data_IF_741377605056
#
_entry.id   IF_741377605056
#
_cell.length_a   1.000
_cell.length_b   1.000
_cell.length_c   1.000
_cell.angle_alpha   90.00
_cell.angle_beta   90.00
_cell.angle_gamma   90.00
#
_symmetry.space_group_name_H-M   'P 1'
#
loop_
_entity.id
_entity.type
_entity.pdbx_description
1 polymer ?
#
# COMPACT_ATOMS: atom_id res chain seq x y z
N UNK A 1 -16.38 5.13 27.48
CA UNK A 1 -15.45 5.36 27.66
C UNK A 1 -14.63 6.35 28.78
N UNK A 2 -13.78 5.48 29.02
CA UNK A 2 -12.91 6.20 29.76
C UNK A 2 -12.19 7.52 30.43
N UNK A 3 -12.36 8.16 31.22
CA UNK A 3 -12.46 9.53 31.52
C UNK A 3 -10.53 9.99 30.67
N UNK A 4 -9.58 9.02 30.72
CA UNK A 4 -8.59 9.42 30.64
C UNK A 4 -8.36 9.39 29.26
N UNK A 5 -9.00 8.55 28.49
CA UNK A 5 -9.32 8.17 26.71
C UNK A 5 -9.90 9.58 26.37
N UNK A 6 -10.97 9.94 27.08
CA UNK A 6 -11.53 11.23 26.43
C UNK A 6 -10.46 12.38 26.70
N UNK A 7 -10.08 12.59 27.72
CA UNK A 7 -8.92 13.35 28.21
C UNK A 7 -7.86 13.55 27.11
N UNK A 8 -7.46 11.97 26.24
CA UNK A 8 -6.07 12.04 25.52
C UNK A 8 -6.38 12.24 24.12
N UNK A 9 -7.83 12.09 23.68
CA UNK A 9 -8.42 12.38 22.43
C UNK A 9 -9.05 13.83 22.50
N UNK A 10 -9.54 14.50 23.30
CA UNK A 10 -9.54 15.60 23.33
C UNK A 10 -8.17 16.84 23.36
N UNK A 11 -6.90 16.22 24.18
CA UNK A 11 -5.36 16.84 23.67
C UNK A 11 -5.15 16.64 22.43
N UNK A 12 -5.11 15.20 21.74
CA UNK A 12 -4.71 15.04 20.24
C UNK A 12 -5.75 15.83 19.64
N UNK A 13 -6.86 16.21 19.59
CA UNK A 13 -7.45 16.67 18.67
C UNK A 13 -7.27 18.34 18.81
N UNK A 14 -6.86 19.03 19.72
CA UNK A 14 -6.51 20.40 20.53
C UNK A 14 -5.28 20.36 20.18
N UNK A 15 -4.03 19.65 19.82
CA UNK A 15 -2.82 19.03 19.64
C UNK A 15 -2.71 19.73 17.89
N UNK A 16 -3.45 18.57 17.23
CA UNK A 16 -3.89 19.16 16.01
C UNK A 16 -4.55 20.07 15.11
N UNK A 17 -5.32 20.84 15.84
CA UNK A 17 -5.06 22.19 15.28
C UNK A 17 -4.12 22.92 15.81
N UNK A 18 -3.31 23.00 16.75
CA UNK A 18 -2.06 24.15 16.94
C UNK A 18 -1.14 23.25 15.68
N UNK A 19 -0.82 22.51 14.95
CA UNK A 19 -0.14 21.77 13.77
C UNK A 19 0.13 22.94 12.46
N UNK A 20 -0.92 23.27 12.21
CA UNK A 20 -0.63 24.24 11.09
C UNK A 20 -0.20 26.07 11.79
N UNK A 21 -0.14 25.77 12.73
CA UNK A 21 0.68 26.91 13.28
C UNK A 21 1.95 26.94 13.49
N UNK A 22 2.23 25.42 14.05
CA UNK A 22 3.62 24.92 14.19
C UNK A 22 4.37 25.18 13.31
N UNK A 23 3.77 24.74 12.03
CA UNK A 23 4.52 24.60 10.74
C UNK A 23 5.12 25.81 10.38
N UNK A 24 5.06 27.36 11.25
CA UNK A 24 5.43 28.57 10.80
C UNK A 24 6.57 28.22 11.66
N UNK A 25 7.19 27.35 12.23
CA UNK A 25 7.86 27.77 13.06
C UNK A 25 8.78 25.84 13.45
N UNK A 26 10.13 26.31 12.39
CA UNK A 26 10.32 24.81 11.97
C UNK A 26 10.95 24.38 13.00
N UNK A 27 11.69 24.92 14.06
CA UNK A 27 12.19 24.56 15.24
C UNK A 27 11.33 23.43 16.11
N UNK A 28 10.01 24.05 16.33
CA UNK A 28 9.18 23.78 17.13
C UNK A 28 8.36 22.30 16.57
N UNK A 29 8.28 22.32 15.49
CA UNK A 29 7.81 21.25 14.45
C UNK A 29 8.70 20.03 14.31
N UNK A 30 9.84 20.54 14.47
CA UNK A 30 10.99 19.59 14.14
C UNK A 30 10.87 18.85 15.94
N UNK A 31 10.79 19.32 16.87
CA UNK A 31 10.73 18.43 18.40
C UNK A 31 9.57 18.28 18.46
N UNK A 32 8.01 18.78 17.87
CA UNK A 32 6.72 17.65 17.89
C UNK A 32 7.37 16.43 17.07
N UNK A 33 7.69 16.46 16.13
CA UNK A 33 7.90 14.80 15.21
C UNK A 33 9.03 14.34 16.02
N UNK A 34 10.12 14.84 16.45
CA UNK A 34 10.70 14.13 17.40
C UNK A 34 10.43 13.35 18.38
N UNK A 35 9.69 13.90 19.18
CA UNK A 35 9.19 13.16 20.33
C UNK A 35 8.47 12.04 19.58
N UNK A 36 7.35 11.57 18.81
CA UNK A 36 6.16 11.26 18.01
C UNK A 36 7.16 10.03 17.67
N UNK A 37 8.53 10.35 17.32
CA UNK A 37 9.71 9.43 16.32
C UNK A 37 10.07 8.22 17.65
N UNK A 38 9.86 9.20 18.32
CA UNK A 38 11.03 7.99 19.88
C UNK A 38 9.65 7.21 20.09
N UNK A 39 8.47 7.99 20.45
CA UNK A 39 6.90 6.84 20.83
C UNK A 39 6.95 5.80 19.81
N UNK A 40 6.65 6.72 18.78
CA UNK A 40 6.46 5.21 17.82
C UNK A 40 7.81 4.34 17.62
N UNK A 41 8.73 4.85 17.94
CA UNK A 41 9.80 4.05 17.29
C UNK A 41 10.04 2.76 18.27
N UNK A 42 10.05 3.17 19.60
CA UNK A 42 9.88 2.22 20.99
C UNK A 42 8.85 1.40 20.81
N UNK A 43 7.35 1.85 19.96
CA UNK A 43 6.44 0.76 20.03
C UNK A 43 7.15 -0.08 18.89
N UNK A 44 7.40 0.35 17.49
CA UNK A 44 7.23 -0.61 16.71
C UNK A 44 8.58 -2.08 16.96
N UNK A 45 9.46 -1.42 17.50
CA UNK A 45 10.65 -1.96 17.83
C UNK A 45 10.12 -3.64 18.99
N UNK A 46 9.43 -3.06 19.88
CA UNK A 46 8.74 -3.68 20.93
C UNK A 46 7.83 -4.62 20.55
N UNK A 47 7.23 -4.80 19.03
CA UNK A 47 6.19 -5.53 18.33
C UNK A 47 7.23 -6.67 16.67
N UNK A 48 8.28 -6.02 16.87
CA UNK A 48 9.26 -7.04 16.24
C UNK A 48 9.54 -8.39 16.51
N UNK A 49 9.20 -9.27 15.82
CA UNK A 49 9.27 -10.83 15.77
C UNK A 49 10.64 -11.15 16.76
N UNK A 50 11.80 -10.53 15.07
CA UNK A 50 13.00 -10.53 14.77
C UNK A 50 13.77 -9.94 15.92
N UNK A 51 14.47 -10.60 16.59
CA UNK A 51 15.59 -10.00 17.59
C UNK A 51 17.08 -9.81 16.80
N UNK A 52 17.37 -10.05 15.22
CA UNK A 52 18.13 -9.82 14.33
C UNK A 52 18.36 -8.32 14.55
N UNK A 53 19.83 -8.15 14.38
CA UNK A 53 20.05 -6.33 14.52
C UNK A 53 20.32 -5.37 13.22
N UNK A 54 20.26 -6.71 12.12
CA UNK A 54 20.24 -6.05 10.37
C UNK A 54 18.57 -5.64 10.44
N UNK A 55 17.95 -6.95 10.51
CA UNK A 55 16.80 -6.64 10.80
C UNK A 55 15.64 -5.23 11.27
N UNK A 56 15.92 -5.65 12.88
CA UNK A 56 15.88 -4.62 13.43
C UNK A 56 16.26 -3.11 12.62
N UNK A 57 17.75 -2.60 12.40
CA UNK A 57 18.27 -1.43 12.27
C UNK A 57 17.45 -0.82 10.45
N UNK A 58 16.64 -2.06 9.89
CA UNK A 58 15.79 -1.48 8.69
C UNK A 58 14.79 -1.39 8.98
N UNK A 59 14.20 -1.53 10.00
CA UNK A 59 12.90 -1.09 10.66
C UNK A 59 13.19 0.51 11.19
N UNK A 60 14.59 0.61 11.97
CA UNK A 60 14.61 2.07 12.46
C UNK A 60 14.80 2.80 11.18
N UNK A 61 15.72 2.63 9.75
CA UNK A 61 15.64 3.23 8.68
C UNK A 61 14.46 3.80 8.11
N UNK A 62 13.58 2.65 8.28
CA UNK A 62 11.96 3.06 7.08
C UNK A 62 11.34 4.13 7.88
N UNK A 63 11.55 3.81 9.28
CA UNK A 63 10.79 4.86 10.23
C UNK A 63 11.00 6.07 10.11
N UNK A 64 12.77 6.26 10.12
CA UNK A 64 13.20 7.65 9.73
C UNK A 64 13.13 8.38 9.05
N UNK A 65 13.18 7.43 7.63
CA UNK A 65 12.73 7.83 6.43
C UNK A 65 11.35 8.45 6.21
N UNK A 66 9.88 7.91 7.13
CA UNK A 66 9.20 8.14 7.18
C UNK A 66 8.70 9.09 8.16
N UNK A 67 9.42 9.31 9.07
CA UNK A 67 9.73 11.11 10.04
C UNK A 67 9.89 11.95 9.16
N UNK A 68 11.23 11.88 8.01
CA UNK A 68 11.82 12.73 7.87
C UNK A 68 11.36 13.30 6.32
N UNK A 69 10.53 12.53 6.05
CA UNK A 69 9.38 12.97 4.65
C UNK A 69 7.92 13.34 5.51
N UNK A 70 7.79 13.38 6.21
CA UNK A 70 6.61 14.07 7.57
C UNK A 70 7.07 15.79 7.73
N UNK A 71 8.29 15.98 8.13
CA UNK A 71 8.75 16.97 8.58
C UNK A 71 9.15 18.12 7.01
N UNK A 72 9.54 17.53 6.24
CA UNK A 72 9.41 17.67 4.61
C UNK A 72 8.32 18.23 4.59
N UNK A 73 7.61 17.54 4.08
CA UNK A 73 6.77 17.57 3.35
C UNK A 73 5.38 18.66 3.89
N UNK A 74 5.23 18.27 5.21
CA UNK A 74 4.16 18.74 6.22
C UNK A 74 4.12 20.17 6.01
N UNK A 75 4.79 21.27 6.12
CA UNK A 75 5.04 22.70 5.75
C UNK A 75 4.18 23.11 4.54
N UNK A 76 4.03 22.16 2.93
CA UNK A 76 3.50 22.25 2.13
C UNK A 76 2.27 21.50 1.93
N UNK A 77 1.60 21.14 3.00
CA UNK A 77 -0.01 20.49 2.69
C UNK A 77 -0.74 21.75 3.51
N UNK A 78 -1.50 21.56 3.02
CA UNK A 78 -3.14 22.84 3.38
C UNK A 78 -3.25 22.57 4.48
N UNK A 79 -3.42 23.40 5.56
CA UNK A 79 -3.58 23.57 6.92
C UNK A 79 -4.72 22.17 7.53
N UNK A 80 -5.89 22.20 6.79
CA UNK A 80 -6.77 20.70 6.76
C UNK A 80 -6.08 19.47 6.97
N UNK A 81 -5.17 19.44 5.71
CA UNK A 81 -4.55 18.08 5.38
C UNK A 81 -3.50 17.86 6.16
N UNK A 82 -2.59 18.49 6.85
CA UNK A 82 -1.62 18.68 8.29
C UNK A 82 -2.73 17.86 9.66
N UNK A 83 -3.88 18.50 9.34
CA UNK A 83 -4.91 18.38 10.89
C UNK A 83 -4.80 16.69 11.07
N UNK A 84 -5.73 16.83 9.75
CA UNK A 84 -6.05 15.30 9.14
C UNK A 84 -5.08 13.98 9.35
N UNK A 85 -4.44 14.58 8.65
CA UNK A 85 -2.82 13.43 8.93
C UNK A 85 -2.46 13.45 9.71
N UNK A 86 -2.13 14.41 11.09
CA UNK A 86 -1.53 14.02 12.81
C UNK A 86 -2.96 13.33 13.27
N UNK A 87 -4.07 13.68 12.89
CA UNK A 87 -5.07 12.96 13.43
C UNK A 87 -5.69 11.60 13.62
N UNK A 88 -5.86 11.17 12.16
CA UNK A 88 -5.97 10.24 11.81
C UNK A 88 -4.72 9.24 11.40
N UNK A 89 -3.77 9.27 10.76
CA UNK A 89 -2.95 8.66 10.76
C UNK A 89 -2.02 8.76 12.40
N UNK A 90 -1.59 9.76 12.84
CA UNK A 90 -1.01 9.63 14.58
C UNK A 90 -2.07 9.21 15.64
N UNK A 91 -2.69 9.93 15.74
CA UNK A 91 -3.89 9.17 16.87
C UNK A 91 -4.69 8.33 16.87
N UNK A 92 -5.82 8.26 15.82
CA UNK A 92 -6.66 7.60 15.34
C UNK A 92 -5.97 6.16 15.09
N UNK A 93 -5.36 6.16 14.37
CA UNK A 93 -4.69 4.70 13.79
C UNK A 93 -3.67 3.95 14.87
N UNK A 94 -2.73 5.14 14.80
CA UNK A 94 -1.67 4.35 16.10
C UNK A 94 -2.33 4.05 17.49
N UNK A 95 -2.77 5.29 17.74
CA UNK A 95 -3.22 5.40 19.51
C UNK A 95 -4.59 4.40 19.89
N UNK A 96 -5.58 5.39 18.91
CA UNK A 96 -7.04 4.95 19.52
C UNK A 96 -7.31 3.60 18.90
N UNK A 97 -7.24 3.18 17.96
CA UNK A 97 -7.44 1.44 17.18
C UNK A 97 -6.35 0.79 18.11
N UNK A 98 -5.48 0.96 18.66
CA UNK A 98 -4.58 -0.24 19.34
C UNK A 98 -5.43 -0.89 20.94
N UNK A 99 -6.58 -0.03 21.09
CA UNK A 99 -7.25 -0.70 22.14
C UNK A 99 -8.41 -2.02 21.35
N UNK A 100 -8.60 -1.94 19.88
CA UNK A 100 -9.15 -2.91 19.31
C UNK A 100 -8.59 -3.56 18.99
N UNK A 101 -7.26 -3.52 18.81
CA UNK A 101 -6.13 -4.28 18.34
C UNK A 101 -5.67 -5.03 19.31
N UNK A 102 -5.53 -4.95 20.51
CA UNK A 102 -5.26 -5.77 21.70
C UNK A 102 -6.27 -6.64 22.28
N UNK A 103 -7.29 -6.34 22.60
CA UNK A 103 -8.36 -6.69 22.24
C UNK A 103 -9.10 -7.78 21.17
N UNK A 104 -8.58 -7.59 20.30
CA UNK A 104 -8.29 -8.94 18.60
C UNK A 104 -7.20 -9.71 19.20
N UNK A 105 -6.45 -9.38 19.46
CA UNK A 105 -5.09 -10.18 19.90
C UNK A 105 -5.17 -11.10 20.69
N UNK A 106 -5.87 -10.63 22.00
CA UNK A 106 -6.07 -11.35 23.26
C UNK A 106 -7.63 -12.17 23.03
N UNK A 107 -8.44 -11.82 22.48
CA UNK A 107 -9.19 -12.95 21.88
C UNK A 107 -8.78 -14.36 20.64
N UNK A 108 -8.04 -13.75 19.94
CA UNK A 108 -7.76 -14.49 18.62
C UNK A 108 -5.85 -15.13 18.63
N UNK A 109 -5.27 -14.38 19.55
CA UNK A 109 -3.67 -15.18 19.67
C UNK A 109 -2.95 -14.03 18.52
N UNK A 110 -3.66 -13.13 17.39
CA UNK A 110 -2.37 -12.53 16.49
C UNK A 110 -3.14 -11.41 16.50
N UNK A 111 -2.25 -10.03 16.09
CA UNK A 111 -2.50 -9.08 15.56
C UNK A 111 -3.40 -9.04 14.30
N UNK A 112 -4.64 -8.14 14.75
CA UNK A 112 -5.50 -7.61 13.43
C UNK A 112 -4.35 -7.27 12.15
N UNK A 113 -5.04 -6.67 11.26
CA UNK A 113 -4.50 -6.33 9.58
C UNK A 113 -4.11 -4.69 10.28
N UNK A 114 -2.95 -4.89 9.64
CA UNK A 114 -2.97 -2.99 9.97
C UNK A 114 -3.67 -1.63 9.06
N UNK A 115 -4.03 -2.50 8.09
CA UNK A 115 -5.34 -1.79 6.71
C UNK A 115 -5.83 -2.42 5.97
N UNK A 116 -6.48 -2.15 5.68
CA UNK A 116 -7.43 -2.67 4.79
C UNK A 116 -7.86 -1.82 2.94
N UNK A 117 -7.83 -3.19 2.76
CA UNK A 117 -8.23 -2.86 0.99
C UNK A 117 -9.58 -2.91 0.32
N UNK A 118 -10.25 -2.03 -0.04
CA UNK A 118 -11.96 -1.92 -0.19
C UNK A 118 -11.70 -1.75 -2.37
N UNK A 119 -12.45 -2.41 -2.51
CA UNK A 119 -12.80 -2.32 -4.37
C UNK A 119 -13.95 -1.60 -3.87
N UNK A 120 -14.77 -0.68 -4.44
CA UNK A 120 -16.16 -0.62 -4.31
C UNK A 120 -16.89 -0.86 -5.68
N UNK A 121 -16.02 -0.66 -6.70
CA UNK A 121 -16.62 -0.70 -8.11
C UNK A 121 -14.98 -0.99 -8.85
N UNK A 122 -15.52 -2.08 -10.07
CA UNK A 122 -14.54 -2.12 -10.75
C UNK A 122 -14.59 -1.52 -12.03
N UNK A 123 -15.41 -0.76 -12.38
CA UNK A 123 -15.75 0.08 -13.27
C UNK A 123 -14.49 1.34 -13.16
N UNK A 124 -14.21 1.10 -15.00
CA UNK A 124 -12.64 2.07 -14.90
C UNK A 124 -13.08 2.63 -16.64
N UNK A 125 -12.72 3.91 -16.92
CA UNK A 125 -12.97 4.55 -18.36
C UNK A 125 -11.68 4.20 -19.11
N UNK A 126 -10.81 3.68 -18.49
CA UNK A 126 -9.31 3.45 -19.34
C UNK A 126 -8.93 1.45 -19.45
N UNK A 127 -8.66 1.32 -20.58
CA UNK A 127 -8.24 -0.01 -20.89
C UNK A 127 -6.86 -0.38 -20.92
N UNK A 128 -6.42 -0.36 -19.57
CA UNK A 128 -4.84 -0.39 -19.63
C UNK A 128 -4.66 -2.11 -19.87
N UNK A 129 -3.39 -1.91 -20.99
CA UNK A 129 -2.78 -3.41 -20.86
C UNK A 129 -2.23 -4.18 -19.63
N UNK A 130 -2.50 -5.25 -19.17
CA UNK A 130 -2.25 -6.28 -18.47
C UNK A 130 -3.06 -5.36 -16.99
N UNK A 131 -3.81 -4.83 -16.72
CA UNK A 131 -4.80 -4.56 -15.96
C UNK A 131 -4.94 -5.51 -15.08
N UNK A 132 -4.67 -5.85 -13.66
CA UNK A 132 -5.27 -6.64 -12.99
C UNK A 132 -6.39 -6.68 -12.37
N UNK A 133 -7.41 -5.43 -12.65
CA UNK A 133 -8.60 -5.19 -12.19
C UNK A 133 -9.47 -5.82 -13.32
N UNK A 134 -9.48 -5.98 -14.36
CA UNK A 134 -10.25 -5.43 -15.67
C UNK A 134 -11.06 -7.03 -15.53
N UNK A 135 -10.58 -8.06 -14.93
CA UNK A 135 -11.21 -9.56 -15.71
C UNK A 135 -12.57 -9.65 -14.52
N UNK A 136 -12.65 -8.85 -13.28
CA UNK A 136 -13.52 -8.33 -12.62
C UNK A 136 -15.14 -7.96 -13.07
N UNK A 137 -16.34 -8.29 -12.68
CA UNK A 137 -17.88 -8.12 -12.71
C UNK A 137 -17.80 -6.93 -12.81
N UNK A 138 -17.94 -5.79 -14.08
CA UNK A 138 -18.58 -4.40 -13.26
C UNK A 138 -19.68 -3.82 -13.41
N UNK A 139 -20.44 -5.12 -13.30
CA UNK A 139 -21.60 -4.72 -13.48
C UNK A 139 -21.93 -4.77 -11.72
N UNK A 140 -21.64 -5.56 -10.56
CA UNK A 140 -21.50 -5.89 -9.43
C UNK A 140 -20.55 -4.23 -8.60
N UNK A 141 -20.93 -3.67 -7.45
CA UNK A 141 -20.32 -2.65 -6.44
C UNK A 141 -21.07 -2.86 -5.40
N UNK A 142 -20.16 -2.55 -4.71
CA UNK A 142 -20.93 -2.19 -3.26
C UNK A 142 -21.53 -0.91 -3.59
N UNK A 143 -22.53 -0.99 -2.48
CA UNK A 143 -23.18 0.46 -1.83
C UNK A 143 -22.55 1.20 -1.05
N UNK A 144 -23.51 2.13 -0.66
CA UNK A 144 -22.64 3.10 -0.19
C UNK A 144 -22.80 2.59 1.38
N UNK A 145 -23.74 2.38 1.93
CA UNK A 145 -23.99 1.20 3.01
C UNK A 145 -22.98 0.20 3.63
N UNK A 146 -22.93 -0.61 2.36
CA UNK A 146 -22.21 -1.84 2.30
C UNK A 146 -20.37 -1.05 2.63
N UNK A 147 -19.87 -0.27 1.98
CA UNK A 147 -18.89 0.49 2.20
C UNK A 147 -18.78 0.92 3.54
N UNK A 148 -19.42 1.61 4.06
CA UNK A 148 -19.66 2.44 5.20
C UNK A 148 -19.17 1.22 6.31
N UNK A 149 -20.32 0.15 6.79
CA UNK A 149 -20.29 -0.69 7.06
C UNK A 149 -18.94 -1.41 7.40
N UNK A 150 -18.82 -1.78 6.01
CA UNK A 150 -17.18 -2.40 6.40
C UNK A 150 -16.28 -1.61 6.66
N UNK A 151 -16.56 -0.11 6.96
CA UNK A 151 -14.87 0.34 7.70
C UNK A 151 -15.88 0.99 8.99
N UNK A 152 -16.71 0.53 9.42
CA UNK A 152 -17.62 0.42 11.06
C UNK A 152 -16.70 -0.87 11.45
N UNK A 153 -16.68 -1.79 10.52
CA UNK A 153 -15.74 -2.78 11.09
C UNK A 153 -14.86 -2.91 11.56
N UNK A 154 -14.43 -2.73 10.75
CA UNK A 154 -12.87 -2.14 10.25
C UNK A 154 -12.31 -1.30 12.11
N UNK A 155 -12.84 -0.27 12.09
CA UNK A 155 -11.96 0.64 12.96
C UNK A 155 -12.90 -0.18 14.35
N UNK A 156 -14.17 -0.55 14.75
CA UNK A 156 -13.97 -1.26 15.90
C UNK A 156 -13.89 -2.71 16.09
N UNK A 157 -13.84 -3.47 15.31
CA UNK A 157 -13.08 -4.93 15.70
C UNK A 157 -11.85 -4.74 15.82
N UNK A 158 -11.35 -4.30 14.50
CA UNK A 158 -9.67 -4.65 14.32
C UNK A 158 -8.70 -3.34 14.27
N UNK A 159 -9.22 -2.25 14.81
CA UNK A 159 -8.91 -0.83 15.11
C UNK A 159 -8.10 -0.27 13.83
N UNK A 160 -8.74 -0.60 12.78
CA UNK A 160 -8.07 -0.20 11.19
C UNK A 160 -8.55 1.22 10.89
N UNK A 161 -7.98 2.15 10.85
CA UNK A 161 -8.22 3.96 10.47
C UNK A 161 -7.37 4.08 9.33
N UNK A 162 -6.31 3.24 8.51
CA UNK A 162 -6.30 3.22 7.24
C UNK A 162 -7.15 2.66 6.18
N UNK A 163 -7.95 3.03 5.37
CA UNK A 163 -8.49 2.29 4.26
C UNK A 163 -7.76 3.14 2.95
N UNK A 164 -7.52 1.92 2.52
CA UNK A 164 -7.08 2.10 0.79
C UNK A 164 -8.13 1.74 0.06
N UNK A 165 -8.88 2.60 -1.04
CA UNK A 165 -9.77 2.27 -1.87
C UNK A 165 -9.28 2.02 -3.25
N UNK A 166 -9.30 1.49 -4.12
CA UNK A 166 -8.81 0.44 -5.50
C UNK A 166 -9.78 0.50 -5.92
N UNK A 167 -10.04 -0.60 -7.05
CA UNK A 167 -11.00 -1.21 -7.92
C UNK A 167 -10.60 -0.96 -9.43
N UNK A 168 -11.38 -0.45 -10.29
CA UNK A 168 -11.23 0.71 -11.36
C UNK A 168 -11.05 1.89 -11.74
N UNK A 169 -11.42 2.78 -11.31
CA UNK A 169 -11.21 3.69 -11.03
C UNK A 169 -11.78 4.28 -10.14
N UNK A 170 -11.42 4.71 -8.96
CA UNK A 170 -11.95 5.11 -7.63
C UNK A 170 -12.65 6.45 -7.74
N UNK A 171 -12.39 7.33 -8.68
CA UNK A 171 -12.92 9.08 -9.11
C UNK A 171 -14.50 8.42 -9.62
N UNK A 172 -14.44 7.38 -10.21
CA UNK A 172 -15.93 7.57 -11.24
C UNK A 172 -16.41 6.81 -10.31
N UNK A 173 -16.43 6.04 -8.82
CA UNK A 173 -17.29 5.69 -8.50
C UNK A 173 -18.33 6.65 -7.20
N UNK A 174 -19.69 6.97 -7.44
CA UNK A 174 -20.41 8.01 -6.96
C UNK A 174 -20.33 8.59 -5.94
N UNK A 175 -20.46 7.36 -4.36
CA UNK A 175 -19.91 8.11 -2.92
C UNK A 175 -18.87 8.09 -2.65
N UNK A 176 -17.62 7.82 -3.23
CA UNK A 176 -15.78 8.09 -2.93
C UNK A 176 -16.27 9.26 -2.05
N UNK A 177 -16.65 10.34 -2.23
CA UNK A 177 -16.40 11.54 -1.56
C UNK A 177 -17.46 11.77 -0.15
N UNK A 178 -18.53 10.88 -0.38
CA UNK A 178 -19.04 10.89 0.75
C UNK A 178 -18.60 9.97 1.52
N UNK A 179 -18.76 9.15 1.62
CA UNK A 179 -17.97 7.73 2.16
C UNK A 179 -16.46 8.61 3.02
N UNK A 180 -15.90 9.24 1.72
CA UNK A 180 -14.66 10.38 3.03
C UNK A 180 -15.00 11.29 3.96
N UNK A 181 -16.21 11.78 3.24
CA UNK A 181 -16.67 12.89 4.50
C UNK A 181 -17.30 12.05 6.04
N UNK A 182 -18.13 11.19 5.73
CA UNK A 182 -18.72 10.01 6.30
C UNK A 182 -17.71 9.88 7.25
N UNK A 183 -16.75 9.29 7.09
CA UNK A 183 -15.81 8.64 7.80
C UNK A 183 -14.32 9.61 8.29
N UNK A 184 -14.53 10.63 8.58
CA UNK A 184 -13.47 11.90 8.63
C UNK A 184 -12.08 11.91 9.35
N UNK A 185 -12.34 10.93 10.28
CA UNK A 185 -11.50 9.88 11.49
C UNK A 185 -10.78 9.45 10.40
N UNK A 186 -10.66 8.69 9.34
CA UNK A 186 -10.28 7.89 8.19
C UNK A 186 -9.30 8.21 7.90
N UNK A 187 -7.73 7.17 7.75
CA UNK A 187 -6.96 8.30 6.75
C UNK A 187 -7.02 7.39 4.97
N UNK A 188 -7.58 7.42 4.53
CA UNK A 188 -7.84 7.07 2.92
C UNK A 188 -6.67 7.38 1.82
N UNK A 189 -5.93 6.07 1.65
CA UNK A 189 -5.32 6.08 0.58
C UNK A 189 -6.41 5.86 -0.91
N UNK A 190 -6.02 6.26 -1.73
CA UNK A 190 -6.85 5.98 -3.28
C UNK A 190 -5.22 5.57 -4.52
N UNK A 191 -6.09 4.33 -4.76
CA UNK A 191 -4.90 4.33 -6.28
C UNK A 191 -6.02 4.79 -7.26
N UNK A 192 -5.52 5.87 -8.42
CA UNK A 192 -5.78 6.31 -9.11
C UNK A 192 -5.46 6.55 -10.10
N UNK A 193 -5.77 6.62 -11.47
CA UNK A 193 -5.15 7.04 -12.93
C UNK A 193 -4.87 8.73 -12.51
N UNK A 194 -5.50 9.34 -11.88
CA UNK A 194 -5.52 10.40 -11.54
C UNK A 194 -6.46 11.39 -12.71
N UNK A 195 -6.50 10.76 -13.99
CA UNK A 195 -6.75 12.05 -15.19
C UNK A 195 -8.51 12.95 -14.78
N UNK A 196 -8.74 12.36 -14.00
CA UNK A 196 -10.35 12.73 -13.32
C UNK A 196 -10.02 14.11 -12.67
N UNK A 197 -8.95 14.25 -11.88
CA UNK A 197 -8.74 15.18 -10.88
C UNK A 197 -8.44 16.37 -11.24
N UNK A 198 -9.54 16.90 -12.02
CA UNK A 198 -9.47 18.82 -12.10
C UNK A 198 -9.98 19.81 -10.86
N UNK A 199 -9.65 20.70 -11.73
CA UNK A 199 -9.26 21.57 -9.94
C UNK A 199 -10.19 21.55 -9.13
N UNK A 200 -11.84 21.45 -9.28
CA UNK A 200 -12.94 21.29 -8.12
C UNK A 200 -12.71 20.14 -7.49
N UNK A 201 -12.20 18.62 -8.40
CA UNK A 201 -11.93 17.60 -7.05
C UNK A 201 -10.58 18.10 -6.83
N UNK A 202 -9.43 18.72 -6.82
CA UNK A 202 -8.58 18.68 -6.42
C UNK A 202 -8.49 19.43 -5.11
N UNK A 203 -9.16 20.56 -5.04
CA UNK A 203 -9.83 22.06 -4.50
C UNK A 203 -10.66 20.71 -3.09
N UNK A 204 -11.66 19.93 -3.58
CA UNK A 204 -12.45 19.62 -2.74
C UNK A 204 -11.38 17.97 -1.73
N UNK A 205 -10.76 17.38 -2.51
CA UNK A 205 -9.59 16.63 -1.66
C UNK A 205 -8.63 17.39 -0.74
N UNK A 206 -8.20 18.95 -0.87
CA UNK A 206 -7.70 19.57 0.28
C UNK A 206 -8.52 20.18 1.12
N UNK A 207 -9.92 19.92 0.62
CA UNK A 207 -11.11 20.92 2.07
C UNK A 207 -11.16 19.93 2.80
N UNK A 208 -11.20 18.17 2.02
CA UNK A 208 -11.57 16.95 3.19
C UNK A 208 -10.33 16.81 3.79
N UNK A 209 -9.24 16.70 3.50
CA UNK A 209 -7.80 16.66 3.88
C UNK A 209 -7.35 15.23 4.66
N UNK A 210 -8.61 14.21 4.13
CA UNK A 210 -8.54 12.26 4.64
C UNK A 210 -8.11 11.81 3.48
N UNK A 211 -8.24 12.32 2.33
CA UNK A 211 -7.95 11.43 1.19
C UNK A 211 -7.05 12.19 0.63
N UNK A 212 -5.79 10.93 0.41
CA UNK A 212 -4.88 11.23 -0.27
C UNK A 212 -4.20 10.15 -1.67
N UNK A 213 -4.52 10.61 -2.38
CA UNK A 213 -4.44 10.19 -4.15
C UNK A 213 -2.84 9.44 -4.13
N UNK A 214 -2.66 7.93 -4.77
CA UNK A 214 -1.82 7.65 -5.32
C UNK A 214 -1.36 7.39 -6.79
N UNK A 215 -0.89 8.55 -7.64
CA UNK A 215 -1.44 8.46 -8.74
C UNK A 215 -0.78 8.20 -9.72
N UNK A 216 -1.46 6.75 -10.42
CA UNK A 216 -0.77 5.61 -11.38
C UNK A 216 -0.21 6.85 -12.74
N UNK A 217 1.50 6.06 -12.47
CA UNK A 217 2.01 6.72 -13.89
C UNK A 217 3.15 5.44 -14.15
N UNK A 218 3.71 5.17 -15.91
CA UNK A 218 4.29 4.31 -15.45
C UNK A 218 6.05 4.37 -16.42
N UNK A 219 6.26 5.55 -15.73
CA UNK A 219 7.70 6.37 -16.61
C UNK A 219 7.21 7.52 -17.00
N UNK A 220 8.20 7.87 -18.46
CA UNK A 220 7.91 8.69 -18.99
C UNK A 220 6.54 8.61 -20.02
N UNK A 221 6.83 9.42 -20.95
CA UNK A 221 5.48 9.49 -22.17
C UNK A 221 4.88 8.64 -22.52
N UNK A 222 6.45 8.08 -23.24
CA UNK A 222 6.22 6.43 -23.63
C UNK A 222 5.43 5.55 -23.35
N UNK A 223 6.03 5.45 -22.05
CA UNK A 223 5.76 4.31 -21.00
C UNK A 223 4.63 4.26 -20.95
N UNK A 224 3.56 5.63 -20.59
CA UNK A 224 2.62 5.78 -20.12
C UNK A 224 1.71 6.43 -20.38
N UNK A 225 1.99 6.49 -22.07
CA UNK A 225 0.71 6.76 -23.08
C UNK A 225 0.83 5.08 -23.69
N UNK A 226 1.45 4.74 -23.71
CA UNK A 226 1.56 3.03 -24.52
C UNK A 226 0.70 2.27 -23.21
N UNK A 227 0.62 2.16 -22.11
CA UNK A 227 -0.33 1.15 -21.28
C UNK A 227 -2.00 2.09 -21.57
N UNK A 228 -1.47 3.64 -21.01
CA UNK A 228 -3.30 3.99 -20.17
C UNK A 228 -3.93 5.03 -21.09
N UNK A 229 -2.80 5.14 -22.57
CA UNK A 229 -3.63 5.60 -23.50
C UNK A 229 -3.00 7.15 -23.88
N UNK A 230 -3.31 7.67 -25.46
CA UNK A 230 -2.60 8.90 -25.93
C UNK A 230 -3.05 10.08 -24.32
N UNK A 231 -1.77 11.48 -24.56
CA UNK A 231 -1.98 12.34 -23.71
C UNK A 231 -2.35 11.98 -22.32
N UNK A 232 -2.03 10.47 -21.79
CA UNK A 232 -2.20 10.58 -20.12
C UNK A 232 -1.39 10.76 -19.54
N UNK A 233 0.05 10.64 -19.60
CA UNK A 233 1.12 11.53 -19.10
C UNK A 233 1.09 12.77 -18.57
N UNK A 234 0.69 13.59 -20.03
CA UNK A 234 0.54 15.39 -19.44
C UNK A 234 -1.13 15.81 -18.60
N UNK A 235 -1.52 14.37 -18.91
CA UNK A 235 -2.86 14.60 -18.06
C UNK A 235 -2.16 14.22 -16.53
N UNK A 236 -2.13 13.44 -16.48
CA UNK A 236 -1.06 12.54 -15.00
C UNK A 236 -0.59 13.87 -14.54
N UNK A 237 0.36 14.30 -14.92
CA UNK A 237 1.81 15.44 -14.50
C UNK A 237 0.51 17.13 -13.68
N UNK A 238 -0.15 17.09 -14.58
CA UNK A 238 -1.50 18.18 -14.75
C UNK A 238 -2.00 18.29 -13.51
N UNK A 239 -2.50 16.88 -13.11
CA UNK A 239 -3.47 16.55 -12.07
C UNK A 239 -2.17 16.43 -10.80
N UNK A 240 -1.11 16.08 -10.90
CA UNK A 240 -0.29 16.19 -10.15
C UNK A 240 -0.27 17.56 -9.02
N UNK A 241 0.21 18.69 -9.88
CA UNK A 241 0.59 19.92 -10.19
C UNK A 241 -0.68 20.74 -9.38
N UNK A 242 -2.04 20.24 -9.47
CA UNK A 242 -3.33 20.74 -8.96
C UNK A 242 -3.47 19.80 -7.53
N UNK A 243 -2.69 19.03 -7.24
CA UNK A 243 -3.10 18.32 -6.18
C UNK A 243 -1.87 19.10 -5.10
N UNK A 244 -0.75 19.37 -5.87
CA UNK A 244 0.38 20.24 -5.23
C UNK A 244 0.00 21.65 -5.05
N UNK A 245 -0.88 22.15 -5.61
CA UNK A 245 -1.07 23.58 -5.33
C UNK A 245 -2.83 23.97 -4.36
N UNK A 246 -3.10 22.60 -4.08
CA UNK A 246 -4.34 22.52 -3.05
C UNK A 246 -4.16 22.10 -2.51
N UNK A 247 -2.52 21.70 -1.99
CA UNK A 247 -1.89 21.55 -0.33
C UNK A 247 -2.42 19.83 0.14
N UNK A 248 -2.35 19.08 -1.43
CA UNK A 248 -3.07 17.53 -0.66
C UNK A 248 -2.02 17.08 -0.40
N UNK A 249 -1.91 16.10 0.53
CA UNK A 249 -0.49 14.58 0.13
C UNK A 249 -1.37 14.08 -0.55
N UNK A 250 0.07 13.90 -1.94
CA UNK A 250 0.04 12.40 -2.50
C UNK A 250 0.99 12.05 -2.80
N UNK A 251 0.99 10.62 -3.41
CA UNK A 251 1.72 10.10 -3.47
C UNK A 251 2.13 9.69 -5.54
N UNK A 252 3.00 9.11 -5.95
CA UNK A 252 2.64 8.55 -7.29
C UNK A 252 2.54 6.95 -7.47
N UNK A 253 2.53 5.90 -8.32
CA UNK A 253 2.67 4.34 -8.28
C UNK A 253 2.84 4.17 -9.75
N UNK A 254 3.63 2.92 -9.48
CA UNK A 254 4.09 2.16 -10.90
C UNK A 254 3.84 0.99 -10.71
N UNK A 255 3.56 0.01 -11.90
CA UNK A 255 3.94 -1.02 -12.14
C UNK A 255 4.50 -1.21 -13.01
N UNK A 256 5.80 -2.39 -12.29
CA UNK A 256 7.02 -2.69 -12.96
C UNK A 256 6.71 -3.35 -13.86
N UNK A 257 6.92 -3.23 -15.42
CA UNK A 257 7.05 -4.55 -16.40
C UNK A 257 8.23 -4.23 -16.94
N UNK A 258 8.57 -5.51 -18.26
CA UNK A 258 9.96 -5.66 -18.59
C UNK A 258 9.95 -4.44 -18.95
N UNK A 259 8.76 -3.62 -19.80
CA UNK A 259 8.83 -2.59 -20.79
C UNK A 259 9.37 -1.24 -20.35
N UNK A 260 9.28 -0.93 -19.01
CA UNK A 260 9.23 -0.07 -18.46
C UNK A 260 10.29 0.60 -17.24
N UNK A 261 11.32 -0.87 -17.39
CA UNK A 261 12.42 -0.98 -16.39
C UNK A 261 13.04 0.32 -16.05
N UNK A 262 13.86 0.42 -17.19
CA UNK A 262 14.34 1.79 -17.49
C UNK A 262 14.37 3.01 -16.95
N UNK A 263 13.02 3.11 -17.24
CA UNK A 263 12.29 4.60 -17.56
C UNK A 263 12.10 4.33 -15.76
N UNK A 264 11.59 3.81 -14.85
CA UNK A 264 10.72 3.46 -13.67
C UNK A 264 12.64 3.92 -12.76
N UNK A 265 13.53 3.50 -13.21
CA UNK A 265 14.68 2.93 -12.23
C UNK A 265 15.81 4.06 -12.34
N UNK A 266 15.12 5.31 -13.21
CA UNK A 266 16.23 6.19 -13.88
C UNK A 266 16.49 7.10 -12.52
N UNK A 267 17.24 8.03 -12.33
CA UNK A 267 17.34 9.17 -11.67
C UNK A 267 16.27 10.08 -12.10
N UNK A 268 16.26 10.41 -13.10
CA UNK A 268 15.68 11.66 -13.93
C UNK A 268 14.17 10.89 -14.16
N UNK A 269 13.32 9.97 -13.80
CA UNK A 269 12.05 9.89 -13.73
C UNK A 269 11.62 10.31 -11.90
N UNK A 270 12.30 9.97 -10.92
CA UNK A 270 12.37 10.29 -9.74
C UNK A 270 12.51 11.82 -9.21
N UNK A 271 13.59 12.54 -10.31
CA UNK A 271 13.41 13.92 -10.39
C UNK A 271 12.54 14.29 -10.36
N UNK A 272 11.87 13.97 -11.72
CA UNK A 272 10.38 14.72 -11.89
C UNK A 272 9.59 14.39 -11.45
N UNK A 273 9.41 13.06 -10.77
CA UNK A 273 8.33 12.72 -9.69
C UNK A 273 8.53 14.08 -8.62
N UNK A 274 9.75 14.07 -7.85
CA UNK A 274 9.80 15.42 -6.90
C UNK A 274 9.34 16.59 -7.01
N UNK A 275 9.81 17.40 -8.34
CA UNK A 275 9.29 18.31 -8.95
C UNK A 275 7.92 18.45 -9.23
N UNK A 276 7.18 17.69 -9.54
CA UNK A 276 5.71 17.81 -9.61
C UNK A 276 5.18 17.93 -8.04
N UNK A 277 5.80 17.30 -6.74
CA UNK A 277 5.52 16.99 -6.00
C UNK A 277 4.78 16.45 -4.54
N UNK A 278 4.83 15.26 -5.26
CA UNK A 278 4.31 14.01 -4.60
C UNK A 278 5.49 13.61 -3.13
N UNK A 279 4.42 13.46 -2.10
CA UNK A 279 5.29 12.96 -1.05
C UNK A 279 5.83 11.45 -0.87
N UNK A 280 4.89 10.94 -1.71
CA UNK A 280 5.63 8.64 -1.94
C UNK A 280 5.45 8.26 -2.98
N UNK A 281 6.59 7.41 -3.07
CA UNK A 281 6.15 6.51 -4.49
C UNK A 281 5.95 5.38 -4.41
N UNK A 282 4.67 4.69 -4.25
CA UNK A 282 4.61 2.90 -4.38
C UNK A 282 5.03 2.31 -6.13
N UNK A 283 6.41 1.42 -5.53
CA UNK A 283 6.84 0.39 -7.08
C UNK A 283 6.43 -0.86 -6.40
N UNK A 284 5.12 -1.06 -7.36
CA UNK A 284 4.62 -2.73 -7.71
C UNK A 284 4.97 -3.53 -8.79
N UNK A 285 4.86 -4.73 -8.92
CA UNK A 285 5.74 -5.46 -9.60
C UNK A 285 4.34 -6.20 -10.62
N UNK A 286 4.11 -6.13 -12.07
CA UNK A 286 3.63 -6.47 -13.13
C UNK A 286 3.00 -8.32 -12.63
N UNK A 287 2.19 -8.91 -12.07
CA UNK A 287 1.62 -10.29 -11.91
C UNK A 287 0.73 -10.46 -13.28
N UNK A 288 1.36 -11.74 -13.72
CA UNK A 288 0.26 -12.19 -15.11
C UNK A 288 -1.48 -12.91 -14.64
N UNK A 289 -2.25 -11.44 -13.96
CA UNK A 289 -3.28 -11.46 -13.52
C UNK A 289 -4.51 -11.04 -14.47
N UNK A 290 -5.58 -11.06 -13.99
CA UNK A 290 -6.63 -9.82 -14.88
C UNK A 290 -6.48 -10.06 -16.16
N UNK A 291 -6.67 -8.99 -17.16
CA UNK A 291 -6.48 -8.61 -18.25
C UNK A 291 -5.03 -9.02 -19.40
N UNK A 292 -5.59 -10.68 -19.80
CA UNK A 292 -5.04 -11.38 -20.89
C UNK A 292 -3.60 -11.46 -19.93
N UNK A 293 -3.79 -12.30 -19.20
CA UNK A 293 -2.06 -12.11 -18.57
C UNK A 293 -1.19 -13.02 -19.24
N UNK A 294 0.12 -12.43 -19.46
CA UNK A 294 1.12 -12.46 -19.82
C UNK A 294 2.81 -12.52 -19.28
N UNK A 295 2.98 -13.84 -19.07
CA UNK A 295 4.17 -14.00 -18.00
C UNK A 295 5.41 -13.24 -18.97
N UNK A 296 5.37 -13.05 -19.83
CA UNK A 296 6.41 -12.30 -21.01
C UNK A 296 6.62 -11.06 -20.42
N UNK A 297 5.55 -10.73 -19.99
CA UNK A 297 4.98 -8.34 -19.35
C UNK A 297 5.85 -8.34 -18.26
N UNK A 298 6.42 -9.85 -17.80
CA UNK A 298 6.47 -9.48 -16.22
C UNK A 298 8.24 -9.25 -15.87
N UNK A 299 9.21 -7.96 -15.10
CA UNK A 299 10.04 -7.86 -14.86
C UNK A 299 11.29 -9.69 -14.77
N UNK A 300 12.11 -9.47 -15.68
CA UNK A 300 13.13 -10.22 -15.91
C UNK A 300 13.35 -10.21 -13.86
N UNK A 301 14.02 -11.56 -13.36
CA UNK A 301 14.98 -11.66 -12.45
C UNK A 301 16.32 -10.10 -12.26
N UNK A 302 16.77 -10.61 -13.37
CA UNK A 302 17.87 -9.28 -13.26
C UNK A 302 17.01 -7.91 -13.23
N UNK A 303 15.89 -7.27 -13.83
CA UNK A 303 15.59 -6.18 -13.78
C UNK A 303 14.69 -5.70 -12.72
N UNK A 304 14.31 -6.99 -11.68
CA UNK A 304 13.54 -7.08 -10.45
C UNK A 304 15.03 -6.59 -9.55
N UNK A 305 16.06 -7.64 -9.92
CA UNK A 305 17.24 -7.11 -8.68
C UNK A 305 17.65 -5.71 -8.82
N UNK A 306 17.90 -4.89 -10.15
CA UNK A 306 18.06 -3.71 -10.07
C UNK A 306 17.30 -2.67 -9.89
N UNK A 307 15.81 -3.33 -9.80
CA UNK A 307 14.63 -2.21 -9.04
C UNK A 307 14.79 -2.11 -7.78
N UNK A 308 15.21 -3.78 -6.80
CA UNK A 308 15.57 -3.51 -5.38
C UNK A 308 16.65 -2.25 -5.25
N UNK A 309 17.51 -2.62 -6.44
CA UNK A 309 18.74 -1.56 -5.43
C UNK A 309 18.50 -0.18 -5.97
N UNK A 310 17.90 0.01 -6.85
CA UNK A 310 17.45 1.80 -7.69
C UNK A 310 16.59 2.48 -6.72
N UNK A 311 15.19 1.60 -5.89
CA UNK A 311 14.48 2.25 -5.04
C UNK A 311 15.22 2.39 -3.82
N UNK A 312 16.27 1.58 -3.06
CA UNK A 312 17.33 1.89 -1.87
C UNK A 312 18.00 2.99 -2.27
N UNK A 313 18.48 3.14 -3.27
CA UNK A 313 19.20 4.16 -3.50
C UNK A 313 18.07 5.40 -3.62
N UNK A 314 17.23 5.26 -4.20
CA UNK A 314 16.01 6.58 -3.90
C UNK A 314 15.94 7.38 -2.74
N UNK A 315 15.82 5.60 -1.45
CA UNK A 315 15.66 6.15 -0.69
C UNK A 315 16.38 7.08 0.53
N UNK A 316 17.80 6.82 0.12
CA UNK A 316 18.88 7.62 0.63
C UNK A 316 19.42 8.57 0.34
N UNK A 317 19.27 9.12 -1.02
CA UNK A 317 19.30 9.97 -1.67
C UNK A 317 18.56 11.37 -2.12
N UNK A 318 17.49 10.84 -2.05
CA UNK A 318 16.13 11.44 -2.54
C UNK A 318 14.92 11.90 -1.70
N UNK A 319 14.65 13.56 -1.84
CA UNK A 319 13.50 13.47 -0.71
C UNK A 319 12.05 13.27 -0.73
N UNK A 320 12.46 11.48 -0.95
CA UNK A 320 10.28 11.09 -1.22
C UNK A 320 10.82 9.63 -0.74
N UNK A 321 9.98 9.58 -0.43
CA UNK A 321 9.51 8.12 0.54
C UNK A 321 9.39 6.68 -0.31
N UNK A 322 10.23 6.26 -0.95
CA UNK A 322 9.44 5.13 -1.87
C UNK A 322 9.66 3.45 -1.21
N UNK A 323 8.21 3.24 -1.83
CA UNK A 323 8.14 1.44 -1.59
C UNK A 323 8.30 0.63 -2.09
N UNK A 324 8.87 -0.31 -2.45
CA UNK A 324 8.92 -1.55 -3.15
C UNK A 324 8.04 -2.90 -2.40
N UNK A 325 6.79 -3.18 -3.10
CA UNK A 325 5.89 -3.69 -2.51
C UNK A 325 6.30 -4.74 -2.44
N UNK A 326 6.92 -5.52 -3.07
CA UNK A 326 7.34 -7.10 -3.46
C UNK A 326 8.67 -6.88 -2.84
N UNK A 327 9.80 -6.72 -2.73
CA UNK A 327 11.34 -6.37 -2.26
C UNK A 327 11.48 -5.76 -0.84
N UNK A 328 11.00 -5.04 0.00
CA UNK A 328 10.60 -4.70 1.07
C UNK A 328 9.97 -5.89 2.31
N UNK A 329 10.43 -7.23 2.02
CA UNK A 329 9.74 -8.16 2.96
C UNK A 329 10.31 -7.84 3.97
N UNK A 330 11.72 -7.66 4.53
CA UNK A 330 12.74 -7.50 5.10
C UNK A 330 12.20 -6.49 6.09
N UNK A 331 12.03 -5.14 5.67
CA UNK A 331 10.99 -3.89 6.33
C UNK A 331 9.70 -4.75 6.86
N UNK A 332 9.43 -5.74 6.54
CA UNK A 332 7.85 -5.85 6.51
C UNK A 332 7.85 -7.56 7.29
N UNK A 333 8.84 -8.32 7.16
CA UNK A 333 9.14 -9.60 8.23
C UNK A 333 8.02 -10.45 7.28
N UNK A 334 8.25 -10.48 6.09
CA UNK A 334 7.76 -11.49 5.13
C UNK A 334 6.32 -11.18 4.04
N UNK A 335 5.17 -11.24 3.84
CA UNK A 335 4.34 -11.11 3.21
C UNK A 335 3.40 -10.52 3.93
N UNK A 336 2.69 -9.05 3.31
CA UNK A 336 1.65 -8.43 3.70
C UNK A 336 0.43 -8.84 4.07
N UNK A 337 0.32 -9.73 2.67
CA UNK A 337 -1.46 -10.35 2.48
C UNK A 337 -1.41 -11.54 3.50
N UNK A 338 -2.55 -11.61 3.65
CA UNK A 338 -3.16 -12.77 4.15
C UNK A 338 -3.58 -12.72 5.27
N UNK A 339 -4.17 -11.36 5.42
CA UNK A 339 -4.72 -10.96 6.59
C UNK A 339 -3.96 -10.56 7.91
N UNK A 340 -2.11 -10.44 7.69
CA UNK A 340 -1.24 -10.08 8.54
C UNK A 340 -0.99 -8.54 8.45
N UNK A 341 -1.27 -7.83 7.22
CA UNK A 341 -0.95 -6.52 7.20
C UNK A 341 -2.06 -6.24 6.60
N UNK A 342 -2.50 -6.58 5.55
CA UNK A 342 -4.19 -6.15 4.79
C UNK A 342 -4.75 -6.93 4.60
N UNK A 343 -6.06 -6.86 4.08
CA UNK A 343 -7.18 -7.96 3.23
C UNK A 343 -7.68 -7.19 1.86
N UNK A 344 -8.19 -7.63 1.30
CA UNK A 344 -8.55 -6.88 0.10
C UNK A 344 -10.42 -7.32 -0.02
N UNK A 345 -11.37 -6.66 -0.08
CA UNK A 345 -12.77 -7.06 -0.42
C UNK A 345 -13.01 -6.22 -1.46
N UNK A 346 -13.68 -6.85 -2.49
CA UNK A 346 -13.75 -6.85 -4.03
C UNK A 346 -15.23 -6.15 -4.13
N UNK A 347 -15.49 -5.90 -5.37
CA UNK A 347 -16.92 -4.65 -5.66
C UNK A 347 -18.04 -6.13 -5.51
N UNK A 348 -17.96 -7.47 -5.44
CA UNK A 348 -18.85 -8.21 -5.09
C UNK A 348 -19.34 -8.63 -3.73
N UNK A 349 -18.25 -8.33 -2.72
CA UNK A 349 -18.09 -8.47 -1.43
C UNK A 349 -17.54 -9.24 -0.61
N UNK A 350 -16.92 -10.29 -1.90
CA UNK A 350 -15.54 -11.43 -1.89
C UNK A 350 -14.55 -11.13 -1.17
N UNK A 351 -13.88 -11.57 0.06
CA UNK A 351 -12.41 -11.11 0.51
C UNK A 351 -11.44 -12.12 0.06
N UNK A 352 -10.78 -11.80 -0.21
CA UNK A 352 -9.11 -11.97 -0.72
C UNK A 352 -7.96 -11.50 0.04
N UNK A 353 -7.17 -12.53 -0.11
CA UNK A 353 -5.82 -12.04 0.71
C UNK A 353 -5.08 -11.35 0.13
N UNK A 354 -5.18 -10.87 -0.98
CA UNK A 354 -4.38 -10.08 -2.01
C UNK A 354 -4.76 -9.59 -2.88
N UNK A 355 -4.53 -8.25 -2.94
CA UNK A 355 -5.11 -7.91 -4.54
C UNK A 355 -4.57 -8.00 -5.57
N UNK A 356 -3.61 -9.00 -5.60
CA UNK A 356 -3.24 -9.41 -6.86
C UNK A 356 -3.65 -10.98 -7.04
N UNK A 357 -4.06 -11.49 -5.61
CA UNK A 357 -4.49 -13.24 -5.21
C UNK A 357 -5.86 -13.22 -5.54
N UNK A 358 -6.55 -13.19 -6.86
CA UNK A 358 -7.73 -13.26 -7.72
C UNK A 358 -8.57 -14.55 -7.06
N UNK A 359 -8.62 -14.61 -5.14
CA UNK A 359 -9.31 -15.86 -5.13
C UNK A 359 -9.57 -15.29 -4.21
N UNK A 360 -10.88 -15.95 -3.45
CA UNK A 360 -11.64 -15.25 -1.82
C UNK A 360 -12.00 -16.70 -1.24
N UNK A 361 -11.31 -16.03 -0.45
CA UNK A 361 -11.38 -17.13 1.21
C UNK A 361 -13.26 -17.15 1.42
N UNK A 362 -13.80 -15.86 1.50
CA UNK A 362 -15.02 -15.46 1.86
C UNK A 362 -16.03 -14.88 1.63
N UNK A 363 -17.13 -14.15 1.93
CA UNK A 363 -17.68 -13.41 1.56
C UNK A 363 -18.32 -11.91 2.73
N UNK A 364 -18.44 -10.86 2.49
CA UNK A 364 -18.23 -9.77 3.79
C UNK A 364 -19.75 -9.85 4.33
N UNK A 365 -20.77 -10.15 3.10
CA UNK A 365 -22.47 -10.31 3.30
C UNK A 365 -22.59 -11.26 3.94
N UNK A 366 -21.50 -12.61 4.09
CA UNK A 366 -22.50 -13.75 5.03
C UNK A 366 -21.74 -13.62 6.04
N UNK A 367 -20.45 -13.06 6.70
CA UNK A 367 -19.76 -13.35 7.88
C UNK A 367 -18.93 -11.63 8.12
N UNK A 368 -18.78 -11.78 9.15
CA UNK A 368 -18.08 -9.98 9.92
C UNK A 368 -16.30 -10.49 9.49
N UNK A 369 -15.81 -9.10 9.23
CA UNK A 369 -14.14 -9.27 8.89
C UNK A 369 -13.48 -10.22 10.01
N UNK A 370 -13.77 -9.84 11.38
CA UNK A 370 -13.03 -11.07 12.47
C UNK A 370 -13.46 -12.29 12.47
N UNK A 371 -14.54 -12.91 11.90
CA UNK A 371 -14.82 -14.61 11.51
C UNK A 371 -13.76 -14.76 10.15
N UNK A 372 -14.04 -13.74 9.28
CA UNK A 372 -13.13 -13.91 8.14
C UNK A 372 -11.14 -14.23 8.39
N UNK A 373 -10.97 -13.34 9.05
CA UNK A 373 -10.26 -13.06 9.45
C UNK A 373 -9.62 -14.59 10.30
N UNK A 374 -10.44 -15.03 11.22
CA UNK A 374 -10.31 -16.60 11.67
C UNK A 374 -10.68 -17.53 11.34
N UNK A 375 -11.03 -17.58 10.00
CA UNK A 375 -11.11 -19.03 9.01
C UNK A 375 -9.82 -19.59 9.14
N UNK A 376 -9.82 -20.94 8.95
CA UNK A 376 -9.11 -22.06 8.81
C UNK A 376 -7.94 -21.76 7.63
N UNK A 377 -8.52 -21.06 6.49
CA UNK A 377 -7.65 -20.62 5.29
C UNK A 377 -6.96 -19.68 5.76
N UNK A 378 -7.19 -18.71 6.83
CA UNK A 378 -6.33 -17.07 6.66
C UNK A 378 -5.27 -17.52 7.77
N UNK A 379 -5.94 -18.19 9.34
CA UNK A 379 -4.73 -18.80 9.92
C UNK A 379 -3.68 -19.61 9.71
N UNK A 380 -4.04 -20.72 8.32
CA UNK A 380 -3.52 -21.71 8.27
C UNK A 380 -2.11 -20.96 7.38
N UNK A 381 -2.65 -20.37 6.32
CA UNK A 381 -1.61 -19.59 5.61
C UNK A 381 -0.62 -18.32 6.58
N UNK A 382 -1.25 -17.31 7.88
CA UNK A 382 -0.33 -17.09 8.50
C UNK A 382 0.27 -17.73 9.59
N UNK A 383 0.39 -19.16 9.53
CA UNK A 383 1.11 -20.25 10.21
C UNK A 383 2.31 -20.41 9.30
N UNK A 384 1.97 -19.98 7.97
CA UNK A 384 2.70 -20.30 7.74
C UNK A 384 4.18 -19.40 6.91
N UNK A 385 3.71 -18.32 7.57
CA UNK A 385 4.82 -17.27 7.14
C UNK A 385 5.87 -16.49 8.13
N UNK A 386 6.74 -16.48 7.74
CA UNK A 386 7.46 -16.05 6.42
C UNK A 386 7.25 -17.22 5.56
N UNK A 387 6.84 -17.07 4.37
CA UNK A 387 7.01 -18.30 3.36
C UNK A 387 8.76 -18.16 2.84
N UNK A 388 9.39 -17.41 3.42
CA UNK A 388 11.25 -17.75 2.94
C UNK A 388 11.60 -17.22 3.91
N UNK A 389 12.89 -17.62 4.07
CA UNK A 389 13.44 -17.06 5.08
C UNK A 389 14.15 -15.91 4.75
N UNK A 390 14.68 -15.30 3.24
CA UNK A 390 15.07 -14.61 2.56
C UNK A 390 13.94 -13.85 2.16
N UNK A 391 13.60 -12.66 3.36
CA UNK A 391 12.29 -12.11 3.14
C UNK A 391 12.45 -10.75 1.44
N UNK A 392 13.54 -10.45 1.23
CA UNK A 392 13.14 -10.38 -0.16
C UNK A 392 12.68 -10.91 -1.06
N UNK A 393 12.29 -12.55 -1.04
CA UNK A 393 11.26 -13.38 -1.49
C UNK A 393 9.88 -13.36 -0.84
N UNK A 394 9.38 -12.81 -0.59
CA UNK A 394 7.98 -12.95 0.48
C UNK A 394 6.78 -13.45 0.04
N UNK A 395 6.48 -13.05 -1.05
CA UNK A 395 5.44 -13.35 -1.65
C UNK A 395 4.99 -15.12 -2.64
N UNK A 396 3.95 -15.51 -2.00
CA UNK A 396 3.08 -16.57 -2.24
C UNK A 396 2.98 -17.12 -3.86
N UNK A 397 2.62 -15.82 -4.67
CA UNK A 397 2.60 -16.30 -6.18
C UNK A 397 4.21 -16.14 -6.72
N UNK A 398 4.96 -15.07 -6.83
CA UNK A 398 6.18 -15.33 -7.46
C UNK A 398 7.63 -15.15 -6.83
N UNK A 399 7.74 -15.42 -5.64
CA UNK A 399 8.45 -16.20 -5.06
C UNK A 399 8.14 -17.48 -4.31
N UNK A 400 6.76 -17.61 -3.40
CA UNK A 400 6.92 -19.40 -3.10
C UNK A 400 5.79 -19.78 -3.74
N UNK A 401 5.47 -20.21 -5.04
CA UNK A 401 4.69 -20.45 -5.58
C UNK A 401 4.24 -21.76 -5.57
N UNK A 402 4.32 -22.50 -4.64
CA UNK A 402 3.48 -24.25 -4.05
C UNK A 402 2.94 -23.42 -3.37
N UNK A 403 2.89 -22.33 -2.29
CA UNK A 403 2.02 -22.39 -1.67
C UNK A 403 0.73 -21.86 -1.66
N UNK A 404 0.63 -21.02 -2.83
CA UNK A 404 -0.88 -20.34 -3.36
C UNK A 404 -1.63 -22.03 -4.12
N UNK A 405 -0.95 -22.88 -4.65
CA UNK A 405 -1.98 -24.20 -4.82
C UNK A 405 -2.11 -24.82 -4.31
N UNK A 406 -1.44 -25.10 -2.81
CA UNK A 406 -1.68 -25.61 -1.88
C UNK A 406 -2.83 -25.33 -1.16
N UNK A 407 -2.82 -23.92 -0.86
CA UNK A 407 -4.08 -23.25 0.05
C UNK A 407 -5.54 -23.53 -1.16
N UNK A 408 -4.86 -23.49 -2.09
CA UNK A 408 -5.98 -23.14 -3.58
C UNK A 408 -7.09 -24.92 -3.35
N UNK A 409 -6.47 -25.97 -3.06
CA UNK A 409 -6.49 -27.14 -3.21
C UNK A 409 -7.36 -27.45 -1.67
N UNK A 410 -6.60 -27.12 -0.70
CA UNK A 410 -6.98 -27.35 0.75
C UNK A 410 -7.88 -26.78 1.23
N UNK A 411 -8.20 -25.72 0.71
CA UNK A 411 -8.83 -24.68 1.30
C UNK A 411 -10.50 -24.39 0.55
N UNK A 412 -10.58 -25.06 -0.96
CA UNK A 412 -10.94 -24.70 -1.89
C UNK A 412 -11.27 -23.29 -1.80
N UNK A 413 -10.70 -22.47 -2.33
CA UNK A 413 -10.41 -20.72 -2.75
C UNK A 413 -11.57 -20.58 -3.96
N UNK A 414 -12.10 -19.94 -4.32
CA UNK A 414 -12.96 -19.55 -4.91
C UNK A 414 -12.29 -18.58 -5.80
N UNK A 415 -12.19 -18.75 -6.98
CA UNK A 415 -11.67 -17.73 -8.18
C UNK A 415 -12.93 -16.59 -8.23
N UNK A 416 -12.13 -15.13 -8.21
CA UNK A 416 -13.23 -14.01 -8.14
C UNK A 416 -13.85 -13.87 -9.65
N UNK A 417 -13.04 -13.96 -10.74
CA UNK A 417 -13.26 -13.93 -11.88
C UNK A 417 -12.80 -15.04 -12.73
N UNK A 418 -13.71 -15.51 -13.62
CA UNK A 418 -13.27 -16.65 -14.80
C UNK A 418 -11.76 -16.65 -15.58
N UNK A 419 -10.82 -17.56 -15.26
CA UNK A 419 -9.35 -17.32 -15.50
C UNK A 419 -8.32 -17.21 -14.78
N UNK A 420 -8.95 -16.43 -13.23
CA UNK A 420 -8.26 -16.46 -12.09
C UNK A 420 -7.34 -17.21 -10.93
N UNK A 421 -8.05 -19.06 -11.68
CA UNK A 421 -7.20 -20.21 -11.46
C UNK A 421 -6.05 -20.29 -12.38
N UNK A 422 -5.79 -19.37 -13.53
CA UNK A 422 -4.54 -19.74 -14.10
C UNK A 422 -3.12 -19.49 -13.58
N UNK A 423 -3.32 -18.44 -12.65
CA UNK A 423 -2.17 -18.77 -11.77
C UNK A 423 -1.77 -19.85 -11.03
N UNK A 424 -2.62 -20.52 -10.76
CA UNK A 424 -1.80 -22.48 -10.12
C UNK A 424 -2.11 -22.99 -11.21
N UNK A 425 -2.75 -22.93 -12.27
CA UNK A 425 -2.46 -23.70 -13.13
C UNK A 425 -1.22 -23.94 -13.94
N UNK A 426 -1.74 -23.37 -15.13
CA UNK A 426 -1.21 -23.11 -16.76
C UNK A 426 -0.06 -21.94 -16.39
N UNK A 427 -0.41 -20.76 -15.45
CA UNK A 427 0.79 -20.05 -15.37
C UNK A 427 2.09 -20.17 -14.54
N UNK A 428 1.49 -21.34 -13.79
CA UNK A 428 2.15 -21.79 -12.42
C UNK A 428 3.38 -22.06 -12.57
N UNK A 429 4.24 -22.75 -14.12
CA UNK A 429 5.25 -23.02 -14.65
C UNK A 429 6.37 -21.83 -14.52
N UNK A 430 5.74 -21.08 -15.60
CA UNK A 430 6.42 -19.35 -15.93
C UNK A 430 6.33 -18.60 -14.22
N UNK A 431 5.89 -18.77 -13.47
CA UNK A 431 5.88 -18.40 -12.24
C UNK A 431 7.13 -18.71 -11.15
N UNK A 432 7.05 -19.96 -11.14
CA UNK A 432 7.98 -21.17 -10.74
C UNK A 432 9.71 -20.89 -11.39
N UNK A 433 9.61 -20.71 -12.47
CA UNK A 433 10.98 -20.40 -13.06
C UNK A 433 11.29 -18.82 -13.46
N UNK A 434 10.52 -17.88 -13.11
CA UNK A 434 10.90 -16.81 -12.57
C UNK A 434 11.84 -16.28 -10.89
N UNK A 435 11.00 -17.04 -10.33
CA UNK A 435 11.18 -17.09 -9.31
C UNK A 435 12.34 -17.89 -8.35
N UNK A 436 12.75 -18.87 -9.09
CA UNK A 436 14.06 -19.50 -9.37
C UNK A 436 15.28 -18.57 -9.75
N UNK A 437 14.99 -17.84 -10.60
CA UNK A 437 15.56 -16.91 -11.52
C UNK A 437 16.22 -15.63 -10.40
N UNK A 438 15.30 -15.37 -9.86
CA UNK A 438 14.91 -13.77 -9.03
C UNK A 438 16.06 -14.48 -7.70
N UNK A 439 15.74 -15.56 -7.44
CA UNK A 439 17.20 -16.29 -6.21
C UNK A 439 18.36 -16.25 -6.89
N UNK A 440 18.73 -17.28 -7.49
CA UNK A 440 19.73 -16.91 -8.36
C UNK A 440 20.65 -15.53 -8.74
N UNK A 441 19.82 -14.41 -8.62
CA UNK A 441 19.93 -13.28 -9.00
C UNK A 441 20.23 -12.22 -7.68
N UNK A 442 19.28 -12.96 -7.14
CA UNK A 442 19.96 -12.28 -5.06
C UNK A 442 21.22 -12.84 -4.30
N UNK A 443 21.31 -14.61 -4.64
CA UNK A 443 22.91 -14.80 -4.34
C UNK A 443 23.96 -14.29 -5.37
N UNK A 444 23.48 -13.57 -6.45
CA UNK A 444 24.87 -12.97 -7.43
C UNK A 444 24.81 -11.64 -6.45
N UNK A 445 23.80 -10.60 -6.10
CA UNK A 445 24.26 -9.22 -5.79
C UNK A 445 24.68 -9.38 -4.48
N UNK A 446 24.46 -10.62 -2.96
CA UNK A 446 25.15 -10.45 -2.07
C UNK A 446 26.35 -11.02 -2.51
N UNK A 447 27.11 -11.89 -3.35
CA UNK A 447 28.11 -12.18 -3.66
C UNK A 447 29.19 -10.99 -4.22
N UNK A 448 28.56 -9.59 -4.77
CA UNK A 448 29.41 -8.42 -5.31
C UNK A 448 29.60 -7.25 -3.58
N UNK A 449 28.11 -7.59 -3.08
CA UNK A 449 28.31 -6.59 -1.75
C UNK A 449 29.26 -7.26 -1.34
N UNK A 450 29.83 -8.84 -0.97
CA UNK A 450 31.08 -8.63 0.06
C UNK A 450 32.23 -9.02 -0.42
N UNK A 451 32.06 -8.56 -1.77
CA UNK A 451 33.70 -8.50 -2.46
C UNK A 451 33.72 -6.82 -2.29
N UNK A 452 32.87 -6.09 -2.11
CA UNK A 452 32.83 -4.27 -2.06
C UNK A 452 33.16 -4.21 -0.91
N UNK A 453 32.68 -4.87 0.34
CA UNK A 453 32.97 -4.69 1.20
C UNK A 453 34.47 -4.84 1.55
N UNK A 454 34.95 -6.39 1.77
CA UNK A 454 36.64 -6.55 1.46
C UNK A 454 37.68 -5.76 0.91
N UNK A 455 36.78 -4.91 0.14
CA UNK A 455 38.08 -3.73 -0.69
C UNK A 455 37.96 -2.92 -0.40
N UNK A 456 36.73 -2.06 1.09
CA UNK A 456 36.86 -1.01 1.63
C UNK A 456 37.56 -1.52 3.17
N UNK A 457 37.95 -2.67 3.49
CA UNK A 457 38.68 -2.68 5.21
C UNK A 457 40.19 -2.83 4.46
#
# INVERSE_FOLDING_TARGET
>A
MHVDRMMGYLKAKGLSYLLPSLTGNGHLLETVIDKLKDGASAKAFGNLRSQDPTKRQKVADSMNMFFEMVKRNLPRLSPNTQRKLAFNMFFNHMTLGQEARDKYRDKYGEPPPFLMVISPSMKCNLNCFGCYAWEYNKAQELTREEVSDIIGQAKEELGIYFITITGGEPTIWPHLFEIVEEHDDVFFQIYTHGMMIDDAMAKRMGELGNVHPAISIEGGPRETDERRGKDAYSKILASMDRLKREGVLFGFSVTHTKKNHHAITSDEFIEEMISHGPSFGWYFQYIPTGKNPDPSLAPTAEQRAERYVAVDRFRRSKPILVYDFWNDGEATEGCLAWGRKYLHVTASGMVEPCVFLHMAVDNIREKSLAEILNSPCFKEARSMQPFNEDHRRPCCIIDNTDVLPYLYKKHALVPTHAGAERIVTDLHEALARNSEAYRVELERLDAVRKVGARVKE
#
